data_IF_897601723929
#
_entry.id   IF_897601723929
#
_cell.length_a   1.000
_cell.length_b   1.000
_cell.length_c   1.000
_cell.angle_alpha   90.00
_cell.angle_beta   90.00
_cell.angle_gamma   90.00
#
_symmetry.space_group_name_H-M   'P 1'
#
loop_
_entity.id
_entity.type
_entity.pdbx_description
1 polymer ?
#
# COMPACT_ATOMS: atom_id res chain seq x y z
N UNK A 1 -18.82 -5.98 -17.66
CA UNK A 1 -18.85 -5.23 -18.84
C UNK A 1 -18.69 -4.01 -18.51
N UNK A 2 -17.27 -3.87 -19.73
CA UNK A 2 -16.78 -2.23 -20.13
C UNK A 2 -17.84 -1.76 -20.81
N UNK A 3 -17.75 -0.24 -20.45
CA UNK A 3 -18.97 0.85 -21.38
C UNK A 3 -18.27 0.74 -22.62
N UNK A 4 -16.91 0.61 -22.84
CA UNK A 4 -16.45 0.70 -23.93
C UNK A 4 -14.98 0.17 -24.28
N UNK A 5 -13.99 0.05 -25.65
CA UNK A 5 -12.62 -0.33 -25.34
C UNK A 5 -12.70 -1.76 -26.30
N UNK A 6 -11.25 -2.61 -26.36
CA UNK A 6 -11.49 -4.29 -26.72
C UNK A 6 -11.04 -5.07 -25.70
N UNK A 7 -11.58 -5.97 -26.24
CA UNK A 7 -11.90 -7.28 -25.15
C UNK A 7 -10.72 -7.91 -25.52
N UNK A 8 -9.76 -7.75 -24.72
CA UNK A 8 -8.00 -7.79 -24.39
C UNK A 8 -7.97 -9.30 -23.31
N UNK A 9 -7.39 -10.04 -23.30
CA UNK A 9 -7.44 -11.52 -22.33
C UNK A 9 -5.96 -11.58 -21.89
N UNK A 10 -5.48 -11.81 -20.55
CA UNK A 10 -4.61 -12.61 -20.14
C UNK A 10 -4.74 -13.29 -19.07
N UNK A 11 -4.10 -14.45 -19.53
CA UNK A 11 -3.48 -15.60 -18.18
C UNK A 11 -4.07 -16.46 -17.56
N UNK A 12 -3.38 -17.37 -17.65
CA UNK A 12 -4.17 -18.78 -16.98
C UNK A 12 -3.38 -19.60 -16.08
N UNK A 13 -2.37 -19.40 -14.98
CA UNK A 13 -1.24 -20.11 -14.61
C UNK A 13 -1.67 -21.15 -14.11
N UNK A 14 -1.24 -22.96 -14.17
CA UNK A 14 -1.61 -23.88 -13.21
C UNK A 14 -2.14 -23.63 -11.84
N UNK A 15 -1.50 -22.68 -10.88
CA UNK A 15 -1.66 -22.75 -10.09
C UNK A 15 -2.01 -20.81 -9.62
N UNK A 16 -2.77 -20.63 -8.50
CA UNK A 16 -2.46 -19.39 -7.88
C UNK A 16 -0.91 -18.29 -7.88
N UNK A 17 -0.08 -18.79 -7.30
CA UNK A 17 1.18 -18.65 -7.42
C UNK A 17 1.86 -17.94 -9.22
N UNK A 18 1.48 -18.94 -9.76
CA UNK A 18 1.67 -18.67 -11.13
C UNK A 18 0.96 -17.82 -12.37
N UNK A 19 -0.40 -18.04 -11.73
CA UNK A 19 -1.14 -16.95 -12.63
C UNK A 19 -0.86 -15.34 -11.70
N UNK A 20 -0.52 -15.37 -10.67
CA UNK A 20 0.08 -14.22 -10.17
C UNK A 20 1.74 -13.50 -10.55
N UNK A 21 2.61 -14.46 -10.94
CA UNK A 21 3.54 -14.50 -11.47
C UNK A 21 3.86 -13.90 -12.94
N UNK A 22 2.52 -14.50 -13.59
CA UNK A 22 2.60 -13.73 -15.06
C UNK A 22 1.62 -12.79 -15.40
N UNK A 23 0.98 -12.51 -14.55
CA UNK A 23 0.18 -11.33 -14.41
C UNK A 23 1.28 -10.40 -14.11
N UNK A 24 1.99 -10.57 -13.28
CA UNK A 24 2.81 -9.17 -13.07
C UNK A 24 3.97 -8.91 -13.61
N UNK A 25 4.56 -10.11 -14.57
CA UNK A 25 5.40 -9.71 -15.40
C UNK A 25 4.94 -9.13 -16.53
N UNK A 26 3.96 -8.54 -16.58
CA UNK A 26 3.33 -7.65 -18.18
C UNK A 26 2.93 -6.67 -17.18
N UNK A 27 2.24 -6.88 -16.47
CA UNK A 27 1.65 -5.54 -15.88
C UNK A 27 2.90 -4.91 -14.94
N UNK A 28 4.28 -4.97 -14.31
CA UNK A 28 4.87 -4.85 -13.08
C UNK A 28 4.97 -5.73 -12.18
N UNK A 29 6.23 -5.61 -11.74
CA UNK A 29 6.08 -6.27 -9.90
C UNK A 29 6.24 -5.04 -8.94
N UNK A 30 5.79 -5.10 -8.18
CA UNK A 30 5.63 -4.16 -7.13
C UNK A 30 6.95 -3.59 -6.77
N UNK A 31 6.68 -2.25 -6.58
CA UNK A 31 8.23 -1.33 -6.85
C UNK A 31 8.36 -1.78 -4.87
N UNK A 32 9.83 -1.94 -4.82
CA UNK A 32 10.30 -2.31 -3.73
C UNK A 32 10.31 -0.69 -2.81
N UNK A 33 9.19 -1.26 -1.42
CA UNK A 33 8.78 0.16 -0.42
C UNK A 33 10.26 0.84 0.12
N UNK A 34 10.25 1.74 0.08
CA UNK A 34 11.18 2.26 1.62
C UNK A 34 11.07 2.00 2.85
N UNK A 35 12.09 1.87 3.52
CA UNK A 35 12.11 0.75 4.57
C UNK A 35 10.84 1.58 5.57
N UNK A 36 10.85 2.77 6.10
CA UNK A 36 9.91 3.91 6.72
C UNK A 36 8.38 2.93 6.27
N UNK A 37 8.32 3.07 5.03
CA UNK A 37 6.97 2.34 4.69
C UNK A 37 6.39 1.69 5.11
N UNK A 38 7.06 0.68 5.51
CA UNK A 38 6.94 -0.68 6.38
C UNK A 38 6.25 -0.57 7.74
N UNK A 39 6.54 0.53 8.30
CA UNK A 39 5.92 0.63 9.83
C UNK A 39 4.68 1.34 10.13
N UNK A 40 4.29 1.58 11.21
CA UNK A 40 2.97 2.36 12.15
C UNK A 40 3.07 3.40 11.08
N UNK A 41 1.20 3.64 10.62
CA UNK A 41 1.44 5.57 9.79
C UNK A 41 0.51 5.93 10.77
N UNK A 42 0.48 7.04 11.20
CA UNK A 42 -0.44 8.06 11.84
C UNK A 42 -1.37 9.27 10.57
N UNK A 43 -2.35 9.45 10.42
CA UNK A 43 -3.14 10.29 9.77
C UNK A 43 -4.32 10.51 10.13
N UNK A 44 -4.61 11.67 10.03
CA UNK A 44 -6.62 12.30 10.30
C UNK A 44 -6.32 13.48 9.37
N UNK A 45 -7.39 13.48 9.11
CA UNK A 45 -8.16 14.90 8.07
C UNK A 45 -8.96 15.32 9.39
N UNK A 46 -8.32 16.13 10.29
CA UNK A 46 -6.85 17.34 9.78
C UNK A 46 -6.37 17.16 11.28
N UNK A 47 -5.15 17.51 11.14
CA UNK A 47 -4.59 17.84 12.26
C UNK A 47 -5.03 19.23 12.34
N UNK A 48 -4.79 20.22 13.75
CA UNK A 48 -5.42 21.54 13.50
C UNK A 48 -4.22 22.52 13.39
N UNK A 49 -3.17 21.96 14.18
CA UNK A 49 -1.96 23.22 13.97
C UNK A 49 -0.97 22.15 14.57
N UNK A 50 0.20 22.65 14.56
CA UNK A 50 1.90 21.58 14.58
C UNK A 50 1.59 21.21 16.36
N UNK A 51 1.27 22.27 17.38
CA UNK A 51 0.51 21.53 18.85
C UNK A 51 -0.30 20.45 18.59
N UNK A 52 -1.12 20.17 17.95
CA UNK A 52 -1.84 18.88 17.72
C UNK A 52 -1.25 17.96 16.60
N UNK A 53 -0.33 18.25 16.74
CA UNK A 53 0.74 16.94 15.64
C UNK A 53 1.89 16.87 16.46
N UNK A 54 2.44 17.62 17.42
CA UNK A 54 3.14 17.12 18.10
C UNK A 54 2.98 17.02 20.05
N UNK A 55 1.68 17.11 20.27
CA UNK A 55 0.81 15.77 21.29
C UNK A 55 0.33 14.57 20.36
N UNK A 56 0.20 14.17 19.50
CA UNK A 56 0.02 13.10 18.58
C UNK A 56 1.44 12.46 18.58
N UNK A 57 2.60 12.98 18.71
CA UNK A 57 3.78 12.41 18.69
C UNK A 57 4.06 12.25 20.05
N UNK A 58 3.92 12.81 20.86
CA UNK A 58 4.27 12.43 22.27
C UNK A 58 3.20 11.17 22.74
N UNK A 59 2.41 11.03 22.13
CA UNK A 59 1.97 10.04 22.04
C UNK A 59 1.60 8.38 21.89
N UNK A 60 2.23 8.83 20.19
CA UNK A 60 2.66 7.64 19.53
C UNK A 60 4.17 6.83 20.12
N UNK A 61 5.04 7.88 20.75
CA UNK A 61 6.28 7.99 21.49
C UNK A 61 5.90 6.62 22.38
N UNK A 62 5.10 6.44 22.99
CA UNK A 62 5.10 5.96 24.54
C UNK A 62 4.53 4.49 23.87
N UNK A 63 4.18 4.31 23.14
CA UNK A 63 3.88 2.82 22.27
C UNK A 63 4.73 1.93 21.36
N UNK A 64 5.97 2.58 21.91
CA UNK A 64 7.47 2.06 21.29
C UNK A 64 8.09 1.49 21.92
N UNK A 65 7.86 2.43 23.49
CA UNK A 65 8.79 2.06 24.87
C UNK A 65 8.25 0.95 25.52
N UNK A 66 7.41 0.05 24.63
CA UNK A 66 6.89 -1.51 25.74
C UNK A 66 7.40 -3.01 25.01
#
# INVERSE_FOLDING_TARGET
MSEAGIVDTFFVGPGPKDAVRQYTSITGNLAMPQLFAAACHQCRWKYRDEEDVEDVEDVDSKFDDQ
#
